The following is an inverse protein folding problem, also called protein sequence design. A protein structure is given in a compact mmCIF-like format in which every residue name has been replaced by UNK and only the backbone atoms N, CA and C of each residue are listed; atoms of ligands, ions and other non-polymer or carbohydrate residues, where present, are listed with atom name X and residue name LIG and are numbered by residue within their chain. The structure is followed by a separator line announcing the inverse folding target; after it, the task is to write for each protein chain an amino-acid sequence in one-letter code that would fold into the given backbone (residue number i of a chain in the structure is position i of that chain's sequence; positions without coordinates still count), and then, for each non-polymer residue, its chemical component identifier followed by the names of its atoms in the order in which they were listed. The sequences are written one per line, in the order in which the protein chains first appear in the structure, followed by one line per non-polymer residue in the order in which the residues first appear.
data_IF_077795291991
#
_entry.id   IF_077795291991
#
_cell.length_a   1.000
_cell.length_b   1.000
_cell.length_c   1.000
_cell.angle_alpha   90.00
_cell.angle_beta   90.00
_cell.angle_gamma   90.00
#
_symmetry.space_group_name_H-M   'P 1'
#
loop_
_entity.id
_entity.type
_entity.pdbx_description
1 polymer ?
#
# COMPACT_ATOMS: atom_id res chain seq x y z
N UNK A 1 -32.70 21.98 -35.09
CA UNK A 1 -32.86 22.88 -33.71
C UNK A 1 -32.15 21.18 -32.75
N UNK A 2 -31.19 21.82 -32.29
CA UNK A 2 -30.93 21.43 -30.97
C UNK A 2 -30.75 19.87 -31.04
N UNK A 3 -29.15 18.94 -31.29
CA UNK A 3 -28.55 17.86 -30.42
C UNK A 3 -29.03 18.19 -28.66
N UNK A 4 -28.96 17.34 -27.93
CA UNK A 4 -29.11 17.01 -26.27
C UNK A 4 -28.24 15.73 -25.78
N UNK A 5 -27.12 15.30 -26.57
CA UNK A 5 -25.98 14.60 -25.40
C UNK A 5 -26.40 14.37 -23.94
N UNK A 6 -26.74 13.28 -23.79
CA UNK A 6 -26.32 12.38 -22.98
C UNK A 6 -24.75 12.69 -21.79
N UNK A 7 -25.19 12.94 -20.87
CA UNK A 7 -23.89 13.33 -20.20
C UNK A 7 -23.35 11.88 -19.78
N UNK A 8 -22.18 11.93 -19.96
CA UNK A 8 -20.78 11.16 -19.77
C UNK A 8 -20.68 11.57 -18.36
N UNK A 9 -21.01 10.82 -17.08
CA UNK A 9 -20.73 10.41 -16.03
C UNK A 9 -19.17 10.41 -15.60
N UNK A 10 -19.19 11.68 -14.63
CA UNK A 10 -17.67 11.41 -14.47
C UNK A 10 -17.09 10.90 -14.54
N UNK A 11 -15.82 10.45 -15.08
CA UNK A 11 -14.56 9.09 -15.30
C UNK A 11 -13.72 9.37 -13.76
N UNK A 12 -13.97 7.83 -13.27
CA UNK A 12 -13.45 7.75 -11.83
C UNK A 12 -12.17 7.72 -11.95
N UNK A 13 -10.95 8.77 -11.91
CA UNK A 13 -10.01 8.35 -12.20
C UNK A 13 -9.08 8.05 -10.84
N UNK A 14 -9.83 7.73 -9.76
CA UNK A 14 -9.50 7.03 -8.76
C UNK A 14 -9.32 5.60 -8.90
N UNK A 15 -10.39 4.76 -9.80
CA UNK A 15 -10.51 3.89 -9.65
C UNK A 15 -9.29 2.68 -10.24
N UNK A 16 -8.97 3.03 -11.79
CA UNK A 16 -7.58 3.11 -12.15
C UNK A 16 -6.62 2.67 -11.65
N UNK A 17 -6.22 3.93 -10.66
CA UNK A 17 -5.18 4.16 -10.60
C UNK A 17 -5.03 3.34 -8.82
N UNK A 18 -6.05 3.19 -8.01
CA UNK A 18 -6.01 2.43 -7.11
C UNK A 18 -5.93 1.47 -7.72
N UNK A 19 -6.45 0.44 -8.72
CA UNK A 19 -6.06 -0.81 -9.26
C UNK A 19 -4.80 -1.05 -9.57
N UNK A 20 -4.36 -0.05 -10.29
CA UNK A 20 -2.98 -0.59 -10.55
C UNK A 20 -1.65 -0.09 -8.88
N UNK A 21 -2.22 0.39 -7.99
CA UNK A 21 -1.39 0.56 -6.45
C UNK A 21 -1.25 -0.78 -6.27
N UNK A 22 -3.15 -1.59 -6.56
CA UNK A 22 -3.82 -2.88 -5.58
C UNK A 22 -2.96 -3.63 -6.08
N UNK A 23 -2.37 -3.79 -7.41
CA UNK A 23 -1.67 -4.92 -8.15
C UNK A 23 -0.05 -4.60 -7.75
N UNK A 24 0.27 -3.08 -7.61
CA UNK A 24 1.43 -3.28 -7.59
C UNK A 24 1.75 -3.89 -5.95
N UNK A 25 1.06 -3.67 -5.10
CA UNK A 25 1.14 -4.12 -3.86
C UNK A 25 1.51 -5.44 -3.76
N UNK A 26 0.43 -6.37 -4.74
CA UNK A 26 1.01 -7.32 -4.82
C UNK A 26 2.19 -8.02 -5.51
N UNK A 27 3.07 -7.62 -6.35
CA UNK A 27 3.92 -7.36 -6.95
C UNK A 27 4.98 -7.27 -6.04
N UNK A 28 4.72 -6.39 -5.30
CA UNK A 28 5.76 -6.17 -3.39
C UNK A 28 5.56 -7.59 -2.70
N UNK A 29 4.34 -7.68 -2.31
CA UNK A 29 4.20 -9.19 -1.74
C UNK A 29 5.14 -10.13 -2.75
N UNK A 30 4.94 -10.18 -3.82
CA UNK A 30 5.75 -11.63 -4.32
C UNK A 30 7.11 -11.61 -4.71
N UNK A 31 7.77 -10.08 -4.79
CA UNK A 31 9.16 -10.32 -4.76
C UNK A 31 9.56 -8.74 -4.12
N UNK A 32 9.39 -8.13 -3.19
CA UNK A 32 9.45 -6.76 -2.62
C UNK A 32 9.91 -5.65 -3.77
N UNK A 33 10.19 -4.25 -3.25
CA UNK A 33 10.38 -3.39 -4.15
C UNK A 33 10.98 -3.36 -5.17
N UNK A 34 12.07 -4.60 -6.05
CA UNK A 34 12.35 -4.58 -6.95
C UNK A 34 10.93 -5.21 -8.17
N UNK A 35 9.98 -5.64 -7.84
CA UNK A 35 9.37 -5.91 -8.35
C UNK A 35 7.73 -5.06 -8.71
N UNK A 36 7.71 -3.86 -8.20
CA UNK A 36 6.90 -2.56 -8.12
C UNK A 36 6.82 -2.22 -9.57
N UNK A 37 6.58 -2.71 -10.68
CA UNK A 37 6.62 -1.92 -11.98
C UNK A 37 5.27 -1.83 -12.45
N UNK A 38 5.42 -0.45 -12.70
CA UNK A 38 3.91 -0.20 -13.90
C UNK A 38 3.64 -0.53 -14.85
N UNK A 39 4.34 -1.32 -15.41
CA UNK A 39 4.00 -1.70 -16.96
C UNK A 39 3.30 -3.12 -16.35
N UNK A 40 3.88 -3.73 -15.29
CA UNK A 40 3.21 -5.45 -14.78
C UNK A 40 2.28 -5.12 -14.40
N UNK A 41 2.21 -3.96 -13.17
CA UNK A 41 0.89 -3.80 -12.65
C UNK A 41 -0.29 -3.23 -13.91
N UNK A 42 -0.19 -2.75 -14.93
CA UNK A 42 -0.49 -2.56 -15.97
C UNK A 42 -1.30 -3.67 -16.62
N UNK A 43 -0.11 -5.04 -16.95
CA UNK A 43 -0.63 -6.05 -17.47
C UNK A 43 -1.51 -6.38 -16.57
N UNK A 44 -1.62 -6.71 -15.32
CA UNK A 44 -2.74 -7.44 -14.22
C UNK A 44 -4.10 -6.81 -14.41
N UNK A 45 -4.20 -5.51 -14.53
CA UNK A 45 -5.61 -4.83 -14.16
C UNK A 45 -5.92 -4.96 -16.00
N UNK A 46 -4.99 -5.11 -16.82
CA UNK A 46 -5.69 -5.30 -18.02
C UNK A 46 -5.97 -3.98 -18.76
N UNK A 47 -5.07 -3.25 -18.39
CA UNK A 47 -4.97 -1.62 -19.31
C UNK A 47 -3.40 -1.45 -19.96
N UNK A 48 -3.53 -0.66 -21.15
CA UNK A 48 -2.34 -0.29 -22.22
C UNK A 48 -1.35 0.09 -20.58
N UNK A 49 0.08 -0.06 -20.86
CA UNK A 49 1.34 0.96 -20.25
C UNK A 49 0.75 2.42 -20.22
N UNK A 50 0.52 2.64 -21.52
CA UNK A 50 0.20 4.25 -21.68
C UNK A 50 -0.59 4.95 -20.82
N UNK A 51 -2.20 4.25 -21.15
CA UNK A 51 -3.26 4.53 -20.16
C UNK A 51 -2.64 4.44 -18.73
N UNK A 52 -1.99 3.79 -17.63
CA UNK A 52 -1.59 3.75 -16.88
C UNK A 52 -0.13 4.69 -16.18
N UNK A 53 0.63 5.10 -17.33
CA UNK A 53 1.51 6.09 -17.32
C UNK A 53 0.92 7.38 -16.86
N UNK A 54 -0.30 7.89 -17.30
CA UNK A 54 -0.67 8.97 -17.09
C UNK A 54 -1.30 9.06 -15.83
N UNK A 55 -1.69 8.43 -14.63
CA UNK A 55 -1.81 8.39 -13.90
C UNK A 55 -0.32 8.86 -12.28
N UNK A 56 0.84 8.54 -13.07
CA UNK A 56 1.56 8.30 -12.32
C UNK A 56 2.90 9.42 -12.54
N UNK A 57 3.61 10.13 -11.91
CA UNK A 57 4.77 10.66 -12.40
C UNK A 57 6.07 10.22 -13.09
N UNK A 58 6.16 9.20 -12.18
CA UNK A 58 6.71 8.19 -12.51
C UNK A 58 6.66 6.79 -11.73
N UNK A 59 7.79 5.63 -12.15
CA UNK A 59 8.02 4.27 -10.92
C UNK A 59 8.02 5.18 -9.69
N UNK A 60 8.99 6.41 -9.38
CA UNK A 60 8.55 6.76 -7.81
C UNK A 60 7.40 6.81 -7.00
N UNK A 61 6.48 7.72 -8.05
CA UNK A 61 5.10 8.01 -7.41
C UNK A 61 4.58 6.45 -6.89
N UNK A 62 4.69 5.79 -7.86
CA UNK A 62 4.14 3.94 -7.65
C UNK A 62 4.68 3.75 -6.56
N UNK A 63 6.26 3.81 -6.40
CA UNK A 63 6.46 3.16 -5.05
C UNK A 63 6.50 3.53 -3.79
N UNK A 64 5.97 5.40 -4.11
CA UNK A 64 5.39 5.84 -2.99
C UNK A 64 4.34 5.28 -1.93
N UNK A 65 3.23 5.22 -3.49
CA UNK A 65 1.96 4.58 -3.14
C UNK A 65 1.92 3.76 -2.26
N UNK A 66 2.58 2.55 -2.82
CA UNK A 66 2.87 1.23 -2.18
C UNK A 66 3.57 0.96 -1.11
N UNK A 67 4.22 1.99 -1.04
CA UNK A 67 4.92 2.47 0.54
C UNK A 67 3.85 2.84 1.77
N UNK A 68 3.16 3.23 1.40
CA UNK A 68 2.16 4.29 2.02
C UNK A 68 1.31 3.00 2.35
N UNK A 69 0.80 1.75 1.34
CA UNK A 69 -0.32 1.18 1.57
C UNK A 69 0.71 -0.03 2.39
N UNK A 70 1.83 -0.36 2.32
CA UNK A 70 2.91 -1.36 3.08
C UNK A 70 2.92 -1.21 4.45
N UNK A 71 3.03 0.47 5.32
CA UNK A 71 3.38 1.10 6.42
C UNK A 71 1.77 0.86 6.77
N UNK A 72 0.16 0.93 5.95
CA UNK A 72 -1.21 0.93 6.54
C UNK A 72 -1.32 -0.37 6.73
N UNK A 73 -0.46 -1.29 6.19
CA UNK A 73 -0.77 -2.92 6.46
C UNK A 73 0.07 -3.24 7.63
N UNK A 74 1.41 -2.72 7.85
CA UNK A 74 1.79 -3.02 8.74
C UNK A 74 1.15 -2.46 10.50
N UNK A 75 0.68 -1.19 10.36
CA UNK A 75 0.35 -0.58 11.87
C UNK A 75 -1.59 -1.45 11.86
N UNK A 76 -2.15 -1.52 10.66
CA UNK A 76 -3.65 -2.85 11.15
C UNK A 76 -2.93 -3.88 11.96
N UNK A 77 -1.70 -4.79 11.72
CA UNK A 77 -1.36 -5.93 12.02
C UNK A 77 -0.95 -5.81 13.01
N UNK A 78 -0.22 -4.30 13.48
CA UNK A 78 0.31 -4.27 14.86
C UNK A 78 -0.92 -4.35 15.70
N UNK A 79 -1.74 -3.18 15.56
CA UNK A 79 -3.31 -2.84 16.34
C UNK A 79 -4.49 -4.94 16.22
N UNK A 80 -3.94 -5.51 15.49
CA UNK A 80 -5.04 -6.86 15.62
C UNK A 80 -3.89 -7.62 16.75
N UNK A 81 -2.50 -7.59 16.61
CA UNK A 81 -1.76 -8.10 18.21
C UNK A 81 -2.11 -7.40 19.36
N UNK A 82 -2.48 -6.01 19.10
CA UNK A 82 -2.63 -5.58 20.57
C UNK A 82 -4.26 -5.99 20.76
N UNK A 83 -4.83 -6.18 20.03
CA UNK A 83 -6.25 -6.29 19.82
C UNK A 83 -6.44 -7.71 20.70
N UNK A 84 -5.50 -8.92 20.45
CA UNK A 84 -5.49 -10.29 21.25
C UNK A 84 -5.24 -10.03 22.03
N UNK A 85 -4.59 -9.15 22.89
CA UNK A 85 -4.39 -9.27 24.34
C UNK A 85 -5.59 -8.83 25.20
N UNK A 86 -5.60 -9.71 26.12
CA UNK A 86 -6.88 -9.69 26.93
C UNK A 86 -5.84 -8.19 28.05
N UNK A 87 -7.23 -7.82 28.54
CA UNK A 87 -7.18 -6.16 29.38
C UNK A 87 -6.99 -7.26 30.70
N UNK A 88 -5.75 -6.33 31.76
CA UNK A 88 -5.10 -6.48 32.81
C UNK A 88 -6.01 -5.74 34.20
N UNK A 89 -6.22 -5.63 35.36
CA UNK A 89 -6.45 -4.85 36.63
C UNK A 89 -5.33 -3.91 36.76
N UNK A 90 -4.33 -4.01 36.37
CA UNK A 90 -2.94 -3.50 36.69
C UNK A 90 -2.86 -2.47 35.37
N UNK A 91 -2.96 -1.17 35.47
CA UNK A 91 -2.68 -0.03 34.20
C UNK A 91 -1.14 -0.84 33.56
N UNK A 92 -0.22 -1.15 34.52
CA UNK A 92 1.11 -0.82 34.11
C UNK A 92 1.38 -2.04 33.37
N UNK A 93 1.10 -3.18 34.43
CA UNK A 93 1.25 -4.44 33.12
C UNK A 93 0.55 -4.75 32.44
N UNK A 94 -0.43 -3.90 32.08
CA UNK A 94 -1.66 -3.77 30.64
C UNK A 94 -0.63 -3.31 29.64
N UNK A 95 -0.34 -1.94 30.07
CA UNK A 95 0.60 -1.39 29.03
C UNK A 95 1.57 -1.70 28.44
N UNK A 96 2.63 -2.25 29.55
CA UNK A 96 3.54 -3.15 29.06
C UNK A 96 3.58 -4.42 27.92
N UNK A 97 2.53 -5.21 28.53
CA UNK A 97 2.09 -6.41 27.88
C UNK A 97 1.35 -5.48 26.73
N UNK A 98 0.76 -4.81 25.95
CA UNK A 98 0.32 -4.40 24.83
C UNK A 98 1.23 -3.58 24.08
N UNK A 99 2.78 -3.03 24.52
CA UNK A 99 3.37 -2.46 24.28
C UNK A 99 4.35 -3.78 23.38
N UNK A 100 4.90 -5.01 24.85
CA UNK A 100 5.13 -6.21 24.02
C UNK A 100 4.24 -6.95 22.71
N UNK A 101 3.44 -6.63 22.64
CA UNK A 101 1.94 -6.85 21.60
C UNK A 101 2.57 -6.21 20.62
N UNK A 102 2.38 -5.39 20.47
CA UNK A 102 2.76 -4.56 19.26
C UNK A 102 4.29 -5.28 18.53
N UNK A 103 5.41 -5.34 19.47
CA UNK A 103 6.53 -5.12 19.15
C UNK A 103 6.72 -6.79 18.49
N UNK A 104 5.94 -7.66 19.29
CA UNK A 104 5.30 -8.75 18.43
C UNK A 104 4.82 -9.00 16.78
N UNK A 105 4.13 -7.98 16.87
CA UNK A 105 2.67 -7.64 15.87
C UNK A 105 4.16 -6.88 14.16
N UNK A 106 4.93 -6.56 14.79
CA UNK A 106 5.98 -5.53 13.62
C UNK A 106 6.82 -6.78 13.38
N UNK A 107 7.29 -7.81 14.15
CA UNK A 107 8.32 -8.56 13.99
C UNK A 107 7.54 -9.71 12.85
N UNK A 108 6.48 -10.09 13.14
CA UNK A 108 5.73 -11.10 12.47
C UNK A 108 5.33 -10.98 11.56
N UNK A 109 4.72 -9.27 10.92
CA UNK A 109 4.56 -9.05 9.72
C UNK A 109 5.81 -9.08 9.21
N UNK A 110 7.12 -8.38 9.63
CA UNK A 110 8.24 -8.47 8.52
C UNK A 110 8.45 -9.90 8.10
N UNK A 111 8.59 -10.82 8.97
CA UNK A 111 8.69 -12.59 8.93
C UNK A 111 7.56 -12.97 7.96
N UNK A 112 6.31 -12.42 7.88
CA UNK A 112 4.73 -13.45 6.99
C UNK A 112 4.88 -12.32 6.05
N UNK A 113 5.47 -11.14 5.65
CA UNK A 113 5.55 -10.32 4.55
C UNK A 113 6.71 -9.77 4.18
N UNK A 114 7.63 -10.45 3.42
CA UNK A 114 8.90 -9.90 3.90
C UNK A 114 9.70 -9.15 2.62
N UNK A 115 8.67 -9.25 1.34
CA UNK A 115 8.40 -8.42 0.38
C UNK A 115 8.11 -7.25 0.58
N UNK A 116 6.54 -7.14 1.19
CA UNK A 116 5.79 -5.85 1.50
C UNK A 116 6.60 -5.08 2.61
N UNK A 117 7.05 -5.54 3.53
CA UNK A 117 8.07 -5.10 4.58
C UNK A 117 9.36 -4.32 3.87
N UNK A 118 9.71 -4.82 3.11
CA UNK A 118 11.29 -4.48 2.78
C UNK A 118 10.61 -2.87 1.69
N UNK A 119 8.86 -2.96 0.73
CA UNK A 119 9.00 -2.02 0.29
C UNK A 119 8.47 -0.57 1.13
N UNK A 120 7.87 -1.03 2.31
CA UNK A 120 7.20 -0.22 3.50
C UNK A 120 7.87 0.82 3.87
N UNK A 121 9.96 -0.19 3.70
CA UNK A 121 10.88 0.68 4.87
C UNK A 121 11.98 0.99 3.13
N UNK A 122 11.53 0.71 2.21
CA UNK A 122 12.17 0.84 1.10
C UNK A 122 12.42 2.84 0.98
N UNK A 123 13.70 3.09 0.76
CA UNK A 123 14.47 4.54 0.57
C UNK A 123 13.92 5.24 -0.67
N UNK A 124 12.91 6.30 -0.59
CA UNK A 124 12.79 6.90 -1.94
C UNK A 124 13.85 8.42 -2.17
N UNK A 125 14.81 8.09 -3.22
CA UNK A 125 15.12 9.44 -3.36
C UNK A 125 14.35 11.04 -3.42
N UNK A 126 14.64 12.19 -3.10
CA UNK A 126 13.99 13.18 -2.60
C UNK A 126 14.05 13.74 -3.74
N UNK A 127 14.55 13.57 -4.92
CA UNK A 127 13.77 14.20 -6.42
C UNK A 127 12.67 13.07 -6.88
N UNK A 128 12.42 12.29 -6.46
CA UNK A 128 10.90 12.00 -7.16
C UNK A 128 9.52 12.65 -6.69
N UNK A 129 8.92 12.78 -7.72
CA UNK A 129 7.46 13.76 -7.58
C UNK A 129 6.98 12.64 -6.66
N UNK A 130 6.49 13.41 -5.47
CA UNK A 130 5.81 12.82 -4.27
C UNK A 130 6.03 13.18 -2.75
N UNK A 131 7.25 13.44 -3.16
CA UNK A 131 7.82 14.26 -1.41
C UNK A 131 7.13 15.45 -0.96
#
# INVERSE_FOLDING_TARGET
MAKGSGGKTGYHHGDLRNALIGAAVELAVEGGPERVVLREAARRVGVSPTAAYRHFSGHGDLLWQVKARGQQALAVFMLEAVREVPPLPDPGEEAERRLAAIGRGYVRFAVENPGLYRTAFRRIPADAPGA
#
